data_IF_567466117497
#
_entry.id   IF_567466117497
#
_cell.length_a   1.000
_cell.length_b   1.000
_cell.length_c   1.000
_cell.angle_alpha   90.00
_cell.angle_beta   90.00
_cell.angle_gamma   90.00
#
_symmetry.space_group_name_H-M   'P 1'
#
loop_
_entity.id
_entity.type
_entity.pdbx_description
1 polymer ?
#
# COMPACT_ATOMS: atom_id res chain seq x y z
N UNK A 1 -13.79 -6.77 3.61
CA UNK A 1 -13.36 -7.77 4.00
C UNK A 1 -11.70 -8.80 3.49
N UNK A 2 -10.80 -8.81 4.43
CA UNK A 2 -9.91 -9.87 4.07
C UNK A 2 -9.65 -10.80 4.97
N UNK A 3 -9.07 -12.01 4.05
CA UNK A 3 -8.62 -13.27 5.20
C UNK A 3 -7.36 -14.40 4.36
N UNK A 4 -6.83 -15.32 5.04
CA UNK A 4 -5.90 -15.51 4.87
C UNK A 4 -5.76 -16.87 4.67
N UNK A 5 -5.39 -18.16 3.90
CA UNK A 5 -5.60 -19.69 4.35
C UNK A 5 -4.37 -20.10 3.86
N UNK A 6 -4.02 -21.30 4.02
CA UNK A 6 -2.92 -22.05 3.22
C UNK A 6 -3.26 -22.15 2.17
N UNK A 7 -1.70 -22.40 1.30
CA UNK A 7 -2.12 -21.71 -0.47
C UNK A 7 -2.82 -23.44 -0.69
N UNK A 8 -3.59 -22.96 -2.00
CA UNK A 8 -4.37 -24.17 -2.56
C UNK A 8 -3.12 -24.91 -3.45
N UNK A 9 -2.48 -26.18 -3.50
CA UNK A 9 -1.74 -26.31 -4.48
C UNK A 9 -1.95 -26.65 -5.95
N UNK A 10 -3.05 -26.43 -6.19
CA UNK A 10 -3.42 -26.34 -7.58
C UNK A 10 -3.11 -24.56 -8.14
N UNK A 11 -3.09 -23.94 -7.72
CA UNK A 11 -3.10 -22.42 -7.94
C UNK A 11 -1.27 -22.00 -7.37
N UNK A 12 -0.62 -21.44 -8.87
CA UNK A 12 0.97 -21.40 -8.57
C UNK A 12 0.91 -20.52 -7.86
N UNK A 13 2.48 -20.07 -7.36
CA UNK A 13 2.63 -18.85 -6.34
C UNK A 13 2.65 -17.42 -7.22
N UNK A 14 2.62 -16.65 -7.04
CA UNK A 14 2.66 -15.21 -7.69
C UNK A 14 1.25 -15.28 -8.24
N UNK A 15 0.70 -15.95 -8.54
CA UNK A 15 -0.50 -16.18 -8.97
C UNK A 15 -2.04 -14.88 -8.33
N UNK A 16 -2.18 -14.20 -9.38
CA UNK A 16 -3.49 -13.08 -8.45
C UNK A 16 -4.48 -13.33 -9.52
N UNK A 17 -5.62 -13.31 -9.07
CA UNK A 17 -6.73 -13.51 -9.51
C UNK A 17 -8.12 -12.26 -9.28
N UNK A 18 -9.37 -12.22 -10.33
CA UNK A 18 -9.87 -11.41 -9.31
C UNK A 18 -11.24 -11.59 -10.20
N UNK A 19 -11.85 -11.59 -8.85
CA UNK A 19 -13.71 -12.05 -9.75
C UNK A 19 -14.52 -11.07 -9.22
N UNK A 20 -14.66 -10.41 -10.72
CA UNK A 20 -15.64 -9.12 -10.43
C UNK A 20 -17.34 -9.44 -10.58
N UNK A 21 -17.61 -8.21 -10.42
CA UNK A 21 -19.34 -7.94 -10.57
C UNK A 21 -19.99 -6.64 -9.90
N UNK A 22 -21.31 -6.23 -11.03
CA UNK A 22 -21.64 -5.24 -10.08
C UNK A 22 -21.21 -4.75 -8.52
N UNK A 23 -20.62 -3.70 -7.95
CA UNK A 23 -20.76 -3.28 -7.26
C UNK A 23 -19.83 -3.87 -6.05
N UNK A 24 -19.37 -5.06 -6.82
CA UNK A 24 -18.32 -6.28 -5.29
C UNK A 24 -17.73 -6.74 -6.26
N UNK A 25 -16.53 -7.26 -5.49
CA UNK A 25 -15.44 -7.84 -6.34
C UNK A 25 -14.66 -8.98 -5.51
N UNK A 26 -14.30 -10.19 -5.65
CA UNK A 26 -12.91 -10.70 -4.81
C UNK A 26 -11.90 -10.40 -5.78
N UNK A 27 -10.34 -10.11 -4.98
CA UNK A 27 -9.30 -10.43 -5.31
C UNK A 27 -8.57 -11.20 -4.23
N UNK A 28 -8.04 -12.60 -5.55
CA UNK A 28 -6.89 -13.54 -4.53
C UNK A 28 -5.82 -13.04 -4.69
N UNK A 29 -4.50 -13.48 -4.07
CA UNK A 29 -3.31 -12.90 -4.00
C UNK A 29 -2.55 -14.00 -3.39
N UNK A 30 -1.80 -15.08 -4.40
CA UNK A 30 -1.53 -16.15 -4.04
C UNK A 30 0.38 -16.32 -3.90
N UNK A 31 0.58 -16.73 -2.76
CA UNK A 31 1.82 -16.66 -2.04
C UNK A 31 2.47 -18.00 -2.45
N UNK A 32 3.76 -18.39 -1.64
CA UNK A 32 4.38 -19.52 -1.42
C UNK A 32 3.94 -20.64 -0.60
N UNK A 33 3.70 -20.11 0.34
CA UNK A 33 2.99 -21.15 1.66
C UNK A 33 1.36 -20.46 1.54
N UNK A 34 1.13 -19.24 1.65
CA UNK A 34 -0.51 -18.81 1.97
C UNK A 34 -1.11 -18.03 0.58
N UNK A 35 -2.32 -17.51 0.70
CA UNK A 35 -3.21 -17.03 0.08
C UNK A 35 -3.85 -16.04 0.79
N UNK A 36 -3.89 -15.14 0.37
CA UNK A 36 -4.87 -13.80 0.72
C UNK A 36 -5.80 -13.93 -0.12
N UNK A 37 -6.91 -13.34 0.08
CA UNK A 37 -8.30 -13.11 -0.30
C UNK A 37 -8.72 -11.75 0.05
N UNK A 38 -9.23 -10.83 -0.59
CA UNK A 38 -9.85 -9.36 -0.33
C UNK A 38 -11.37 -9.21 -0.67
N UNK A 39 -12.61 -9.13 -0.24
CA UNK A 39 -13.75 -8.84 -0.57
C UNK A 39 -14.27 -7.55 -0.68
N UNK A 40 -14.57 -7.32 -1.60
CA UNK A 40 -14.76 -5.76 -1.56
C UNK A 40 -16.39 -5.34 -2.30
N UNK A 41 -17.03 -4.57 -1.38
CA UNK A 41 -18.26 -4.29 -1.28
C UNK A 41 -18.26 -2.48 -1.71
N UNK A 42 -19.15 -2.10 -2.23
CA UNK A 42 -19.23 -0.42 -2.73
C UNK A 42 -20.08 -0.63 -1.28
N UNK A 43 -20.22 0.82 -1.00
CA UNK A 43 -21.37 1.26 -0.05
C UNK A 43 -22.31 2.17 -0.63
N UNK A 44 -23.15 2.17 0.53
CA UNK A 44 -24.41 2.96 -0.78
C UNK A 44 -23.95 4.49 -1.07
N UNK A 45 -23.49 5.28 0.09
CA UNK A 45 -23.01 6.65 -0.30
C UNK A 45 -21.54 6.57 0.85
N UNK A 46 -20.91 7.88 0.10
CA UNK A 46 -19.39 8.00 0.95
C UNK A 46 -20.23 8.33 2.34
N UNK A 47 -19.01 7.60 3.35
CA UNK A 47 -19.52 7.73 4.46
C UNK A 47 -18.19 8.29 5.42
N UNK A 48 -18.33 9.41 6.21
CA UNK A 48 -17.41 9.93 6.80
C UNK A 48 -17.32 9.19 8.60
N UNK A 49 -18.56 8.20 8.78
CA UNK A 49 -18.35 8.01 10.06
C UNK A 49 -17.47 6.06 10.11
N UNK A 50 -17.31 5.88 11.40
CA UNK A 50 -16.19 5.54 11.97
C UNK A 50 -16.80 4.11 12.30
N UNK A 51 -17.06 2.96 10.92
CA UNK A 51 -17.38 1.74 11.48
C UNK A 51 -16.70 0.72 11.95
N UNK A 52 -17.43 0.34 13.45
CA UNK A 52 -16.85 -1.35 13.93
C UNK A 52 -17.30 -1.97 13.35
N UNK A 53 -16.39 -2.69 12.73
CA UNK A 53 -16.66 -4.45 12.35
C UNK A 53 -16.79 -5.32 13.27
N UNK A 54 -17.73 -5.98 14.00
CA UNK A 54 -17.60 -7.02 14.98
C UNK A 54 -17.55 -8.43 13.96
N UNK A 55 -16.85 -9.56 14.79
CA UNK A 55 -16.82 -10.71 14.51
C UNK A 55 -18.01 -11.67 13.72
N UNK A 56 -19.21 -10.98 14.07
CA UNK A 56 -20.61 -11.33 13.28
C UNK A 56 -20.40 -11.04 11.73
N UNK A 57 -20.07 -9.26 11.64
CA UNK A 57 -19.99 -8.75 10.36
C UNK A 57 -19.31 -9.34 9.35
N UNK A 58 -18.37 -9.53 9.48
CA UNK A 58 -17.00 -10.48 9.41
C UNK A 58 -17.26 -12.09 8.18
N UNK A 59 -18.54 -12.56 9.10
CA UNK A 59 -18.82 -13.72 8.65
C UNK A 59 -19.93 -14.00 7.66
N UNK A 60 -20.90 -12.46 8.45
CA UNK A 60 -22.20 -12.51 7.01
C UNK A 60 -21.33 -11.69 5.87
N UNK A 61 -20.49 -10.82 6.11
CA UNK A 61 -20.12 -10.20 5.03
C UNK A 61 -19.23 -11.51 3.59
N UNK A 62 -18.64 -12.47 4.33
CA UNK A 62 -18.13 -13.72 3.69
C UNK A 62 -18.85 -14.57 3.24
N UNK A 63 -19.77 -14.50 4.00
CA UNK A 63 -20.78 -15.82 3.56
C UNK A 63 -21.81 -15.62 2.73
N UNK A 64 -22.06 -13.95 2.28
CA UNK A 64 -22.51 -13.18 1.01
C UNK A 64 -21.70 -13.56 -0.34
N UNK A 65 -20.84 -13.66 -0.01
CA UNK A 65 -19.56 -14.48 -0.76
C UNK A 65 -19.23 -16.01 -1.31
N UNK A 66 -20.56 -16.93 -0.59
CA UNK A 66 -19.74 -17.86 -0.35
C UNK A 66 -19.73 -18.99 -1.57
N UNK A 67 -20.85 -18.57 -2.70
CA UNK A 67 -20.65 -19.48 -3.75
C UNK A 67 -19.75 -18.64 -5.16
N UNK A 68 -19.19 -17.94 -4.85
CA UNK A 68 -18.04 -17.10 -5.62
C UNK A 68 -16.90 -17.80 -5.94
N UNK A 69 -16.70 -18.25 -7.22
CA UNK A 69 -15.46 -18.27 -7.66
C UNK A 69 -14.20 -17.77 -7.44
N UNK A 70 -13.36 -18.71 -6.72
CA UNK A 70 -11.82 -17.34 -6.33
C UNK A 70 -10.67 -17.39 -7.63
N UNK A 71 -11.07 -19.10 -7.65
CA UNK A 71 -9.93 -19.96 -8.94
C UNK A 71 -10.88 -20.98 -9.65
N UNK A 72 -11.26 -20.77 -10.52
CA UNK A 72 -11.70 -22.27 -11.55
C UNK A 72 -13.37 -22.29 -11.00
N UNK A 73 -12.63 -23.50 -10.54
CA UNK A 73 -14.08 -24.15 -9.51
C UNK A 73 -13.95 -23.91 -8.25
N UNK A 74 -13.15 -23.65 -7.80
CA UNK A 74 -12.86 -23.15 -6.18
C UNK A 74 -13.19 -21.74 -5.37
N UNK A 75 -14.66 -22.24 -4.97
CA UNK A 75 -15.48 -21.02 -4.27
C UNK A 75 -14.73 -20.64 -2.96
N UNK A 76 -15.35 -19.94 -2.57
CA UNK A 76 -15.29 -18.90 -1.25
C UNK A 76 -14.96 -19.64 -0.13
N UNK A 77 -16.20 -20.12 0.18
CA UNK A 77 -16.47 -21.32 0.97
C UNK A 77 -15.25 -22.31 0.90
N UNK A 78 -15.16 -22.89 0.48
CA UNK A 78 -14.19 -23.99 0.65
C UNK A 78 -13.09 -23.55 1.41
N UNK A 79 -13.09 -22.27 1.26
CA UNK A 79 -11.55 -22.10 1.45
C UNK A 79 -11.04 -20.87 3.23
N UNK A 80 -12.14 -20.21 2.68
CA UNK A 80 -12.08 -18.92 3.98
C UNK A 80 -12.23 -19.58 5.03
N UNK A 81 -11.05 -18.92 5.93
CA UNK A 81 -10.92 -19.24 7.07
C UNK A 81 -11.05 -17.65 7.50
N UNK A 82 -12.02 -17.56 8.92
CA UNK A 82 -12.73 -16.59 9.60
C UNK A 82 -12.09 -16.36 10.70
N UNK A 83 -11.04 -17.31 11.37
CA UNK A 83 -10.15 -17.03 12.03
C UNK A 83 -9.15 -15.60 11.51
N UNK A 84 -8.39 -15.92 10.82
CA UNK A 84 -7.84 -15.05 10.48
C UNK A 84 -8.32 -13.72 9.50
N UNK A 85 -9.16 -13.68 9.44
CA UNK A 85 -10.44 -12.45 8.92
C UNK A 85 -10.37 -11.02 9.31
N UNK A 86 -10.84 -9.99 8.76
CA UNK A 86 -11.15 -8.60 9.32
C UNK A 86 -11.86 -7.76 8.14
N UNK A 87 -12.20 -7.16 8.73
CA UNK A 87 -12.85 -5.94 7.96
C UNK A 87 -12.71 -4.67 8.47
N UNK A 88 -12.68 -3.04 7.28
CA UNK A 88 -13.06 -2.22 7.22
C UNK A 88 -13.60 -1.62 6.43
N UNK A 89 -13.94 -0.62 6.50
CA UNK A 89 -14.35 0.50 5.24
C UNK A 89 -13.01 0.95 4.69
N UNK A 90 -12.63 1.13 3.52
CA UNK A 90 -11.93 1.66 2.86
C UNK A 90 -12.01 3.44 2.47
N UNK A 91 -10.63 4.02 3.25
CA UNK A 91 -10.98 5.35 2.96
C UNK A 91 -10.32 5.73 1.66
N UNK A 92 -10.50 7.07 1.29
CA UNK A 92 -9.73 7.65 0.37
C UNK A 92 -10.06 9.08 0.49
N UNK A 93 -8.43 9.26 0.34
CA UNK A 93 -7.93 11.34 0.61
C UNK A 93 -6.68 11.38 0.17
N UNK A 94 -6.40 12.75 0.61
CA UNK A 94 -4.60 12.83 0.62
C UNK A 94 -5.68 14.27 1.66
N UNK A 95 -4.84 14.64 3.12
CA UNK A 95 -4.83 15.44 3.85
C UNK A 95 -4.11 16.70 3.43
N UNK A 96 -4.63 17.70 3.93
CA UNK A 96 -4.24 19.19 3.71
C UNK A 96 -3.27 19.62 4.52
N UNK A 97 -3.66 19.37 5.37
CA UNK A 97 -3.00 19.71 6.93
C UNK A 97 -1.61 18.82 6.95
N UNK A 98 -0.49 18.42 6.68
CA UNK A 98 0.79 17.12 7.24
C UNK A 98 1.57 17.35 7.98
N UNK A 99 2.11 18.72 8.40
CA UNK A 99 2.56 18.90 9.32
C UNK A 99 2.83 20.05 10.41
N UNK A 100 2.80 19.74 11.07
CA UNK A 100 2.80 20.97 12.76
C UNK A 100 4.23 21.08 13.54
N UNK A 101 4.47 22.07 13.55
CA UNK A 101 5.72 22.13 14.48
C UNK A 101 6.69 21.07 14.26
N UNK A 102 7.30 20.29 15.15
CA UNK A 102 8.19 19.37 14.66
C UNK A 102 7.24 17.67 14.15
N UNK A 103 6.03 17.62 14.42
CA UNK A 103 5.59 16.51 13.81
C UNK A 103 5.55 16.22 12.02
N UNK A 104 5.33 15.48 11.68
CA UNK A 104 5.20 15.25 10.08
C UNK A 104 4.03 13.85 10.11
N UNK A 105 3.31 14.18 9.55
CA UNK A 105 2.35 12.86 8.43
C UNK A 105 3.24 12.33 7.60
N UNK A 106 3.07 10.69 7.44
CA UNK A 106 3.73 10.11 6.32
C UNK A 106 2.95 9.06 5.77
N UNK A 107 2.97 8.20 4.87
CA UNK A 107 1.83 7.09 4.58
C UNK A 107 0.76 7.18 5.01
N UNK A 108 -0.17 6.16 5.68
CA UNK A 108 -1.70 5.96 5.54
C UNK A 108 -2.30 7.00 6.03
N UNK A 109 -1.33 7.96 7.09
CA UNK A 109 -1.82 9.04 7.92
C UNK A 109 -1.90 10.42 7.21
N UNK A 110 -1.08 10.50 5.71
CA UNK A 110 -1.40 11.43 4.74
C UNK A 110 -1.57 11.56 3.91
N UNK A 111 -1.92 10.40 3.33
CA UNK A 111 -2.51 9.87 2.09
C UNK A 111 -3.53 8.45 1.96
N UNK A 112 -4.82 8.10 1.74
CA UNK A 112 -5.40 7.06 1.77
C UNK A 112 -6.26 6.52 0.55
N UNK A 113 -5.24 5.30 0.03
CA UNK A 113 -5.61 4.69 -1.10
C UNK A 113 -5.82 3.40 -0.72
N UNK A 114 -6.86 3.04 -1.95
CA UNK A 114 -7.59 1.90 -1.66
C UNK A 114 -6.75 0.82 -1.75
N UNK A 115 -7.04 -0.56 -1.57
CA UNK A 115 -5.93 -1.68 -1.44
C UNK A 115 -6.01 -2.37 -2.88
N UNK A 116 -6.75 -2.14 -3.67
CA UNK A 116 -6.80 -2.72 -4.98
C UNK A 116 -5.99 -2.12 -5.82
N UNK A 117 -4.95 -1.53 -5.79
CA UNK A 117 -3.42 -1.12 -6.30
C UNK A 117 -2.54 -1.57 -5.78
N UNK A 118 -2.34 -2.05 -4.69
CA UNK A 118 -1.57 -1.85 -3.58
C UNK A 118 -0.11 -0.57 -3.34
N UNK A 119 -0.81 0.70 -3.37
CA UNK A 119 -0.18 1.69 -3.61
C UNK A 119 0.18 1.83 -2.45
N UNK A 120 -0.71 1.88 -1.21
CA UNK A 120 -0.43 2.64 -0.03
C UNK A 120 0.69 2.37 0.49
N UNK A 121 1.33 1.03 0.71
CA UNK A 121 2.48 0.82 1.52
C UNK A 121 3.77 1.35 0.60
N UNK A 122 3.74 1.03 -0.79
CA UNK A 122 4.56 1.87 -1.59
C UNK A 122 4.86 2.99 -1.41
N UNK A 123 3.86 3.92 -1.32
CA UNK A 123 3.83 5.17 -1.45
C UNK A 123 4.71 5.56 -0.13
N UNK A 124 3.73 4.63 1.05
CA UNK A 124 4.24 5.12 2.22
C UNK A 124 5.93 4.98 2.63
N UNK A 125 6.90 3.49 2.00
CA UNK A 125 7.88 3.85 1.77
C UNK A 125 8.75 5.02 1.46
N UNK A 126 8.36 5.39 -0.02
CA UNK A 126 8.46 6.32 -0.43
C UNK A 126 8.64 7.51 0.82
N UNK A 127 7.76 8.04 0.98
CA UNK A 127 7.43 8.80 1.84
C UNK A 127 8.54 8.81 3.43
N UNK A 128 8.70 7.93 4.20
CA UNK A 128 9.96 7.48 4.93
C UNK A 128 10.90 7.85 4.25
N UNK A 129 11.29 7.82 3.15
CA UNK A 129 12.59 7.49 2.47
C UNK A 129 12.82 9.50 2.41
N UNK A 130 11.86 9.73 1.77
CA UNK A 130 11.79 11.28 1.20
C UNK A 130 11.94 12.19 2.80
N UNK A 131 10.77 12.01 3.61
CA UNK A 131 11.12 12.55 4.87
C UNK A 131 12.06 12.64 5.27
N UNK A 132 12.77 11.38 5.97
CA UNK A 132 14.27 11.24 6.27
C UNK A 132 15.38 11.59 5.84
N UNK A 133 15.69 11.55 4.50
CA UNK A 133 16.30 12.56 3.37
C UNK A 133 16.41 13.68 4.10
N UNK A 134 15.04 14.50 3.87
CA UNK A 134 15.26 15.84 4.40
C UNK A 134 15.51 15.80 5.53
N UNK A 135 15.23 15.64 6.05
CA UNK A 135 15.31 15.56 8.27
C UNK A 135 17.15 15.46 8.35
N UNK A 136 17.58 14.63 7.83
CA UNK A 136 19.01 14.50 7.55
C UNK A 136 19.70 15.43 7.31
N UNK A 137 19.16 16.28 5.78
CA UNK A 137 19.94 17.33 5.57
C UNK A 137 20.06 18.44 6.22
N UNK A 138 18.85 18.38 7.31
CA UNK A 138 18.60 20.25 7.99
C UNK A 138 18.96 19.89 9.35
N UNK A 139 19.01 18.17 9.71
CA UNK A 139 20.12 18.59 10.81
C UNK A 139 21.85 18.02 10.74
N UNK A 140 21.92 17.83 9.72
CA UNK A 140 23.89 17.99 8.94
C UNK A 140 23.95 19.28 8.79
N UNK A 141 23.41 20.63 8.13
CA UNK A 141 23.18 21.64 7.42
C UNK A 141 23.34 22.64 9.32
N UNK A 142 22.39 22.16 10.36
CA UNK A 142 22.60 22.40 11.55
C UNK A 142 24.16 21.99 12.70
N UNK A 143 24.55 21.78 11.54
CA UNK A 143 25.86 20.73 12.44
C UNK A 143 25.92 19.83 13.82
N UNK A 144 24.51 19.03 12.90
CA UNK A 144 23.93 18.07 14.03
C UNK A 144 23.41 18.27 15.62
N UNK A 145 22.96 19.53 15.67
CA UNK A 145 22.00 20.23 16.54
C UNK A 145 20.85 20.07 15.85
N UNK A 146 19.45 20.33 17.31
CA UNK A 146 18.52 20.27 16.94
C UNK A 146 18.30 21.51 16.01
N UNK A 147 17.39 21.09 14.88
CA UNK A 147 16.91 22.49 14.18
C UNK A 147 16.17 22.67 14.81
N UNK A 148 15.67 24.78 14.52
CA UNK A 148 14.53 25.12 15.01
C UNK A 148 13.41 24.76 14.23
N UNK A 149 12.18 25.26 15.17
CA UNK A 149 10.93 24.75 14.54
C UNK A 149 10.68 25.10 13.13
N UNK A 150 11.32 26.48 12.66
CA UNK A 150 10.72 26.95 11.32
C UNK A 150 11.63 26.21 10.18
N UNK A 151 13.02 25.85 10.55
CA UNK A 151 13.83 25.17 9.59
C UNK A 151 13.37 23.06 9.40
N UNK A 152 12.68 23.47 10.27
CA UNK A 152 11.62 21.63 10.56
C UNK A 152 10.28 21.98 9.79
N UNK A 153 9.74 23.02 9.72
CA UNK A 153 8.77 23.17 9.07
C UNK A 153 8.54 23.42 7.46
N UNK A 154 9.80 24.28 7.40
CA UNK A 154 9.96 24.39 6.13
C UNK A 154 10.75 23.16 4.83
N UNK A 155 11.50 22.02 5.95
CA UNK A 155 11.95 20.76 5.68
C UNK A 155 10.45 19.68 5.44
N UNK A 156 9.40 19.89 6.00
CA UNK A 156 8.27 19.08 6.09
C UNK A 156 7.31 19.55 4.56
N UNK A 157 7.39 20.99 5.09
CA UNK A 157 6.93 21.54 3.36
C UNK A 157 8.18 21.26 2.14
N UNK A 158 8.66 21.13 2.10
CA UNK A 158 9.65 20.91 1.11
C UNK A 158 9.34 19.14 0.57
N UNK A 159 9.53 18.23 1.64
CA UNK A 159 9.23 16.80 1.46
C UNK A 159 7.47 16.84 1.23
N UNK A 160 6.74 17.15 1.38
CA UNK A 160 5.11 17.16 0.90
C UNK A 160 4.78 17.65 -0.54
N UNK A 161 5.54 18.93 -0.79
CA UNK A 161 5.63 19.45 -2.11
C UNK A 161 5.98 18.48 -3.36
N UNK A 162 7.03 17.43 -2.82
CA UNK A 162 7.64 16.92 -3.64
C UNK A 162 6.92 15.71 -3.87
N UNK A 163 6.16 14.99 -3.00
CA UNK A 163 5.25 14.13 -2.91
C UNK A 163 3.83 14.02 -3.00
N UNK A 164 3.73 15.51 -3.33
CA UNK A 164 1.87 15.56 -3.46
C UNK A 164 1.68 15.99 -5.03
N UNK A 165 2.50 15.43 -5.92
CA UNK A 165 2.39 15.27 -7.52
C UNK A 165 2.34 13.56 -7.40
N UNK A 166 2.98 12.81 -7.33
CA UNK A 166 3.05 11.50 -6.98
C UNK A 166 1.96 11.30 -6.30
N UNK A 167 1.51 11.48 -4.56
CA UNK A 167 0.22 11.69 -4.24
C UNK A 167 -1.46 11.26 -4.87
N UNK A 168 -1.36 12.50 -5.80
CA UNK A 168 -2.93 12.93 -6.59
C UNK A 168 -2.62 11.85 -7.44
N UNK A 169 -1.74 11.71 -8.48
CA UNK A 169 -1.91 10.77 -9.49
C UNK A 169 -1.91 9.05 -9.20
N UNK A 170 -1.47 8.64 -7.88
CA UNK A 170 -1.89 7.73 -7.35
C UNK A 170 -2.82 7.06 -6.88
N UNK A 171 -3.39 8.58 -5.89
CA UNK A 171 -4.76 8.63 -5.80
C UNK A 171 -5.97 8.40 -6.73
N UNK A 172 -5.68 9.28 -8.00
CA UNK A 172 -6.40 8.85 -9.17
C UNK A 172 -6.35 7.26 -9.75
N UNK A 173 -5.14 6.93 -9.82
CA UNK A 173 -4.99 5.74 -10.33
C UNK A 173 -5.88 4.58 -9.31
N UNK A 174 -5.73 5.05 -8.02
CA UNK A 174 -6.35 3.97 -7.04
C UNK A 174 -7.98 3.88 -7.23
N UNK A 175 -8.09 4.89 -6.81
CA UNK A 175 -9.82 5.41 -7.36
C UNK A 175 -10.56 4.48 -8.38
N UNK A 176 -9.52 4.96 -9.72
CA UNK A 176 -10.24 4.01 -11.00
C UNK A 176 -9.95 2.86 -10.70
N UNK A 177 -9.25 2.18 -10.38
CA UNK A 177 -8.37 0.46 -10.27
C UNK A 177 -9.87 -0.05 -9.39
N UNK A 178 -10.30 0.40 -8.12
CA UNK A 178 -11.51 0.06 -7.40
C UNK A 178 -12.58 0.22 -8.16
N UNK A 179 -12.88 1.37 -9.02
CA UNK A 179 -14.28 1.47 -9.35
C UNK A 179 -14.55 0.43 -10.91
N UNK A 180 -13.07 0.03 -11.40
CA UNK A 180 -13.21 -0.86 -12.70
C UNK A 180 -13.49 -2.07 -11.90
N UNK A 181 -12.91 -2.27 -10.97
CA UNK A 181 -13.22 -4.09 -10.41
C UNK A 181 -14.36 -4.32 -9.82
N UNK A 182 -14.92 -3.46 -9.01
CA UNK A 182 -16.29 -3.40 -8.24
C UNK A 182 -17.37 -3.03 -9.85
N UNK A 183 -16.89 -2.53 -10.80
CA UNK A 183 -18.12 -2.22 -12.52
C UNK A 183 -18.85 -0.87 -11.82
N UNK A 184 -18.42 0.34 -11.34
CA UNK A 184 -19.00 0.94 -10.77
C UNK A 184 -20.13 1.68 -11.66
N UNK A 185 -20.38 1.34 -12.66
CA UNK A 185 -21.09 1.69 -13.33
C UNK A 185 -21.26 0.91 -14.89
N UNK A 186 -21.94 0.61 -15.92
CA UNK A 186 -21.65 0.11 -17.37
C UNK A 186 -20.21 0.30 -18.05
N UNK A 187 -20.34 1.81 -18.07
CA UNK A 187 -18.67 2.39 -18.80
C UNK A 187 -17.52 1.53 -18.23
N UNK A 188 -17.59 1.62 -17.02
CA UNK A 188 -16.59 0.34 -16.17
C UNK A 188 -16.13 -0.86 -16.16
N UNK A 189 -17.66 -1.70 -16.20
CA UNK A 189 -17.84 -2.89 -17.10
C UNK A 189 -17.47 -2.89 -18.09
N UNK A 190 -17.65 -2.02 -19.48
CA UNK A 190 -17.48 -2.36 -20.74
C UNK A 190 -15.89 -1.93 -20.82
N UNK A 191 -15.67 -0.80 -20.32
CA UNK A 191 -13.71 -0.80 -20.27
C UNK A 191 -12.92 -2.17 -19.92
N UNK A 192 -13.26 -2.71 -18.57
CA UNK A 192 -12.47 -3.78 -17.83
C UNK A 192 -12.90 -4.90 -18.98
N UNK A 193 -13.56 -5.21 -19.50
CA UNK A 193 -14.36 -6.02 -20.17
C UNK A 193 -13.93 -6.52 -21.90
N UNK A 194 -13.91 -5.23 -22.10
CA UNK A 194 -13.57 -5.42 -23.71
C UNK A 194 -11.94 -4.30 -24.18
N UNK A 195 -12.07 -3.18 -23.15
CA UNK A 195 -10.78 -2.43 -23.67
C UNK A 195 -9.37 -2.27 -22.94
N UNK A 196 -9.84 -2.99 -21.33
CA UNK A 196 -8.84 -3.32 -20.55
C UNK A 196 -7.90 -3.64 -21.45
N UNK A 197 -8.05 -4.95 -21.86
CA UNK A 197 -7.03 -6.13 -22.40
C UNK A 197 -6.55 -5.80 -23.36
N UNK A 198 -7.03 -5.00 -24.43
CA UNK A 198 -6.27 -4.38 -25.52
C UNK A 198 -5.35 -3.41 -25.21
N UNK A 199 -5.64 -2.34 -24.10
CA UNK A 199 -4.26 -1.05 -23.48
C UNK A 199 -3.83 -1.65 -22.36
N UNK A 200 -3.67 -2.64 -22.15
CA UNK A 200 -2.87 -2.84 -20.97
C UNK A 200 -1.58 -3.57 -20.56
N UNK A 201 -1.57 -4.64 -22.15
CA UNK A 201 -0.25 -5.23 -22.44
C UNK A 201 0.50 -3.90 -22.52
N UNK A 202 0.42 -3.19 -24.32
CA UNK A 202 1.10 -2.51 -24.64
C UNK A 202 1.24 -1.00 -23.82
N UNK A 203 0.50 -0.49 -23.19
CA UNK A 203 0.78 1.29 -23.05
C UNK A 203 0.93 1.01 -21.23
N UNK A 204 0.65 0.10 -20.75
CA UNK A 204 1.05 0.09 -19.08
C UNK A 204 2.63 -0.44 -18.90
N UNK A 205 2.97 -1.38 -19.54
CA UNK A 205 4.01 -2.36 -19.73
C UNK A 205 5.62 -0.81 -19.34
N UNK A 206 4.98 -0.49 -21.13
CA UNK A 206 6.29 0.47 -21.16
C UNK A 206 6.02 1.85 -20.83
N UNK A 207 5.04 2.35 -20.94
CA UNK A 207 5.11 3.74 -20.70
C UNK A 207 4.69 4.34 -18.89
N UNK A 208 3.89 3.27 -18.34
CA UNK A 208 3.45 3.89 -17.04
C UNK A 208 4.88 3.34 -16.13
N UNK A 209 4.49 1.94 -16.08
CA UNK A 209 5.29 0.97 -15.13
C UNK A 209 6.79 1.50 -14.96
N UNK A 210 7.31 1.23 -16.20
CA UNK A 210 8.85 1.39 -16.25
C UNK A 210 9.45 3.36 -16.05
N UNK A 211 8.36 3.97 -16.15
CA UNK A 211 8.97 5.43 -15.74
C UNK A 211 8.11 5.91 -14.06
N UNK A 212 7.55 4.83 -13.58
CA UNK A 212 6.81 4.52 -11.99
C UNK A 212 8.17 4.21 -11.45
N UNK A 213 8.67 3.36 -11.87
CA UNK A 213 9.48 2.33 -11.30
C UNK A 213 11.09 3.38 -11.40
N UNK A 214 11.48 3.99 -12.44
CA UNK A 214 12.27 4.62 -12.09
C UNK A 214 12.28 6.15 -11.25
N UNK A 215 11.25 6.36 -11.04
CA UNK A 215 11.14 7.94 -10.05
C UNK A 215 10.94 7.17 -8.58
N UNK A 216 11.14 5.65 -8.27
CA UNK A 216 11.31 5.71 -7.03
C UNK A 216 12.18 5.88 -6.00
N UNK A 217 12.08 6.60 -5.07
CA UNK A 217 12.78 7.50 -4.57
C UNK A 217 13.93 6.35 -3.48
N UNK A 218 13.22 4.82 -3.44
CA UNK A 218 14.07 3.86 -2.71
C UNK A 218 15.44 3.45 -3.74
N UNK A 219 15.24 3.73 -5.12
CA UNK A 219 16.11 3.38 -6.32
C UNK A 219 17.86 4.38 -5.50
N UNK A 220 17.27 5.18 -5.02
CA UNK A 220 18.46 6.50 -4.63
C UNK A 220 19.27 5.96 -3.88
N UNK A 221 18.76 5.06 -3.05
CA UNK A 221 19.82 4.46 -1.65
C UNK A 221 20.52 3.18 -2.90
N UNK A 222 21.72 3.45 -2.77
CA UNK A 222 22.76 2.84 -3.37
C UNK A 222 22.90 1.57 -3.59
N UNK A 223 22.00 0.33 -2.88
CA UNK A 223 22.07 -0.93 -2.74
C UNK A 223 20.80 -0.99 -3.89
N UNK A 224 19.80 -0.39 -4.12
CA UNK A 224 18.73 -0.87 -4.89
C UNK A 224 18.87 -1.26 -6.60
N UNK A 225 19.40 -0.35 -7.34
CA UNK A 225 19.55 -0.49 -8.45
C UNK A 225 19.91 -1.64 -9.51
N UNK A 226 20.96 -1.80 -8.87
CA UNK A 226 21.24 -3.95 -9.80
C UNK A 226 20.35 -4.67 -9.45
N UNK A 227 19.94 -4.35 -8.22
CA UNK A 227 18.90 -6.03 -8.25
C UNK A 227 17.14 -5.63 -8.63
N UNK A 228 16.82 -4.32 -8.23
CA UNK A 228 15.21 -4.28 -9.33
C UNK A 228 15.47 -4.49 -10.91
N UNK A 229 16.76 -4.45 -11.45
CA UNK A 229 16.44 -4.35 -13.29
C UNK A 229 16.43 -5.60 -13.01
N UNK A 230 17.39 -6.75 -12.42
CA UNK A 230 17.62 -7.87 -12.51
C UNK A 230 15.85 -8.39 -12.37
N UNK A 231 15.29 -8.04 -11.42
CA UNK A 231 14.06 -8.08 -10.96
C UNK A 231 13.02 -8.08 -11.88
N UNK A 232 12.73 -6.70 -12.52
CA UNK A 232 11.89 -6.76 -13.36
C UNK A 232 11.47 -7.09 -14.58
N UNK A 233 13.43 -7.60 -15.08
CA UNK A 233 13.23 -8.21 -16.24
C UNK A 233 13.08 -9.82 -16.19
N UNK A 234 13.00 -10.13 -14.46
CA UNK A 234 12.26 -12.03 -14.65
C UNK A 234 11.00 -11.26 -14.84
N UNK A 235 10.46 -10.59 -14.22
CA UNK A 235 8.65 -10.52 -13.78
C UNK A 235 8.23 -9.80 -15.60
N UNK A 236 9.12 -9.47 -16.34
CA UNK A 236 8.59 -9.04 -17.59
C UNK A 236 8.95 -11.03 -18.71
N UNK A 237 9.58 -11.33 -18.03
CA UNK A 237 9.80 -13.18 -18.92
C UNK A 237 8.54 -13.97 -18.34
N UNK A 238 7.97 -13.39 -17.46
CA UNK A 238 7.04 -14.81 -16.73
C UNK A 238 5.35 -14.41 -16.60
N UNK A 239 5.32 -13.43 -17.36
CA UNK A 239 3.61 -13.27 -18.06
C UNK A 239 3.18 -13.10 -16.79
N UNK A 240 3.27 -12.46 -15.83
CA UNK A 240 2.49 -12.15 -14.36
C UNK A 240 1.67 -11.01 -14.77
N UNK A 241 0.22 -10.83 -15.21
CA UNK A 241 -0.39 -10.30 -15.52
C UNK A 241 -1.06 -9.28 -15.15
N UNK A 242 -0.89 -9.46 -13.22
CA UNK A 242 -1.55 -8.44 -12.22
C UNK A 242 -0.56 -8.03 -11.17
N UNK A 243 -0.68 -6.58 -10.59
CA UNK A 243 -0.13 -5.59 -9.97
C UNK A 243 -0.13 -6.09 -8.89
N UNK A 244 1.15 -6.84 -8.72
CA UNK A 244 1.50 -6.46 -6.81
C UNK A 244 3.41 -6.76 -6.89
N UNK A 245 3.11 -5.26 -6.69
CA UNK A 245 4.87 -4.91 -5.85
C UNK A 245 5.06 -4.86 -4.67
N UNK A 246 5.58 -6.63 -4.32
CA UNK A 246 5.46 -7.39 -3.82
C UNK A 246 7.31 -8.20 -4.05
N UNK A 247 8.38 -7.52 -4.50
CA UNK A 247 9.75 -8.18 -4.69
C UNK A 247 11.06 -7.45 -4.70
N UNK A 248 11.48 -6.95 -3.42
CA UNK A 248 12.36 -7.06 -3.43
C UNK A 248 12.93 -5.79 -2.10
N UNK A 249 12.68 -5.81 -0.83
CA UNK A 249 12.68 -5.66 -0.05
C UNK A 249 12.91 -6.72 0.73
N UNK A 250 13.86 -7.66 0.98
CA UNK A 250 14.52 -8.85 1.95
C UNK A 250 14.50 -7.49 2.98
N UNK A 251 14.54 -7.91 4.29
CA UNK A 251 15.17 -7.46 5.49
C UNK A 251 16.22 -6.81 5.27
N UNK A 252 16.24 -5.06 5.72
CA UNK A 252 17.73 -4.26 6.06
C UNK A 252 18.41 -5.07 6.99
N UNK A 253 19.43 -5.05 6.89
CA UNK A 253 20.08 -5.85 7.94
C UNK A 253 20.51 -4.64 9.32
N UNK A 254 20.13 -5.16 10.69
CA UNK A 254 19.95 -4.50 11.27
C UNK A 254 20.63 -3.07 11.54
N UNK A 255 21.73 -3.19 10.96
CA UNK A 255 22.98 -2.05 11.33
C UNK A 255 22.37 -0.71 10.69
N UNK A 256 21.33 -0.52 9.41
CA UNK A 256 20.74 0.77 9.32
C UNK A 256 20.14 1.48 9.84
N UNK A 257 19.07 0.45 10.58
CA UNK A 257 18.09 1.20 11.90
C UNK A 257 18.76 1.74 13.15
N UNK A 258 19.85 1.13 13.57
CA UNK A 258 20.69 1.19 14.69
C UNK A 258 21.55 2.29 14.54
N UNK A 259 22.10 2.96 13.00
CA UNK A 259 22.71 3.53 12.68
C UNK A 259 21.79 5.39 13.01
N UNK A 260 20.29 5.11 12.50
CA UNK A 260 19.55 6.16 12.59
C UNK A 260 19.33 6.07 13.86
N UNK A 261 19.17 5.44 14.68
CA UNK A 261 19.05 5.70 16.25
C UNK A 261 19.92 6.08 16.74
N UNK A 262 21.52 5.43 16.81
CA UNK A 262 22.70 5.89 17.56
C UNK A 262 22.97 7.73 17.38
N UNK A 263 22.71 8.55 16.97
CA UNK A 263 22.77 10.02 16.65
C UNK A 263 21.50 10.67 17.34
N UNK A 264 22.03 11.16 18.23
CA UNK A 264 21.45 12.08 19.41
C UNK A 264 19.90 13.22 18.91
N UNK A 265 19.44 12.12 18.27
CA UNK A 265 17.68 12.68 18.29
C UNK A 265 16.80 11.15 18.30
N UNK A 266 16.03 11.04 18.94
CA UNK A 266 15.20 10.40 18.93
C UNK A 266 14.09 10.50 18.23
N UNK A 267 14.11 9.92 17.14
CA UNK A 267 12.61 9.78 15.81
C UNK A 267 12.50 8.74 16.78
N UNK A 268 10.90 9.12 17.38
CA UNK A 268 9.97 8.39 17.27
C UNK A 268 9.39 7.63 16.12
N UNK A 269 9.76 6.91 15.56
CA UNK A 269 8.84 6.20 14.18
C UNK A 269 7.63 5.36 15.30
N UNK A 270 6.38 5.54 15.48
CA UNK A 270 5.28 5.01 15.95
C UNK A 270 5.38 4.33 14.56
N UNK A 271 5.95 3.16 14.99
CA UNK A 271 6.10 1.84 13.57
C UNK A 271 5.12 0.45 14.64
N UNK A 272 3.86 0.23 14.68
CA UNK A 272 3.63 -1.46 14.97
C UNK A 272 4.37 -2.19 13.81
N UNK A 273 5.13 -2.42 14.10
CA UNK A 273 6.33 -3.02 13.47
C UNK A 273 6.65 -4.73 14.09
N UNK A 274 5.96 -5.17 15.37
CA UNK A 274 5.86 -6.67 15.33
C UNK A 274 4.25 -7.00 15.55
N UNK A 275 4.52 -8.14 14.94
CA UNK A 275 3.38 -9.08 14.11
C UNK A 275 2.71 -8.57 13.25
N UNK A 276 2.82 -9.17 12.35
CA UNK A 276 2.50 -9.32 10.95
C UNK A 276 0.95 -10.71 10.94
N UNK A 277 0.33 -9.97 12.18
CA UNK A 277 -1.44 -10.73 11.89
C UNK A 277 -1.94 -9.58 11.58
N UNK A 278 -2.66 -9.62 10.19
CA UNK A 278 -3.50 -8.78 9.57
C UNK A 278 -5.11 -8.77 10.46
N UNK A 279 -4.83 -8.00 12.17
CA UNK A 279 -5.40 -7.37 12.59
C UNK A 279 -5.44 -6.17 13.21
N UNK A 280 -6.51 -4.71 12.39
CA UNK A 280 -6.19 -3.94 13.04
C UNK A 280 -5.16 -3.08 12.38
N UNK A 281 -5.34 -2.49 11.49
CA UNK A 281 -4.28 -1.22 11.37
C UNK A 281 -5.28 0.05 11.87
N UNK A 282 -4.61 0.16 13.24
CA UNK A 282 -4.93 1.10 14.40
C UNK A 282 -3.46 1.74 14.61
N UNK A 283 -3.54 2.28 13.95
CA UNK A 283 -2.28 3.32 14.51
C UNK A 283 -2.08 4.57 13.29
N UNK A 284 -2.15 5.74 13.17
CA UNK A 284 -1.51 6.72 12.16
C UNK A 284 0.08 6.69 12.30
N UNK A 285 1.35 6.23 10.99
CA UNK A 285 2.10 6.68 11.42
C UNK A 285 2.63 7.81 11.69
N UNK A 286 3.03 8.50 12.63
CA UNK A 286 3.54 9.64 13.26
C UNK A 286 4.93 9.31 13.83
N UNK A 287 5.66 10.70 13.32
CA UNK A 287 7.49 10.98 13.20
C UNK A 287 6.77 12.33 14.54
N UNK A 288 7.52 11.61 15.67
CA UNK A 288 7.46 12.23 16.93
C UNK A 288 9.05 12.67 17.33
N UNK A 289 9.10 14.28 17.14
CA UNK A 289 10.68 14.35 17.25
C UNK A 289 10.80 15.02 18.90
N UNK A 290 11.18 13.82 19.63
CA UNK A 290 11.30 14.82 21.00
C UNK A 290 13.00 14.47 21.71
N UNK A 291 13.46 15.76 22.26
CA UNK A 291 14.60 15.67 23.03
C UNK A 291 14.35 14.77 24.29
N UNK A 292 15.31 13.17 24.04
CA UNK A 292 15.68 12.54 25.29
C UNK A 292 16.19 13.51 26.23
N UNK A 293 15.56 13.98 27.76
CA UNK A 293 15.70 14.50 28.92
C UNK A 293 16.84 13.16 29.27
N UNK A 294 18.32 13.16 29.55
CA UNK A 294 18.96 12.67 30.26
C UNK A 294 18.80 11.28 30.24
#
# INVERSE_FOLDING_TARGET
MWASFPRPEAIPPGYVGETQHQHRSIMLLNGKSRSWIFLYERLPAPSHDRVKCIAEDVIEFADSFADWSIWNNTKLEDVVDHSTAGMSNLEEGIVKNFSHGRIVLVGDACHKFTSNAGLGLNNGIQDIVAGCNSIRKVVTESGFDLPDVKALEATFKTYYEMRLGPFNDDFIHSKMMTRMQAWANTWYFLFTRYLFFIFSEWILFRFTMLRRVCTGLVLTMHLAKSRLVALLNGFIRSGYHSFIWISAIRPCNDQLLNQLLAGAIQIEILCSLNTWRISSCRAPLLLVFDQARG
#
